data_IF_927723804653
#
_entry.id   IF_927723804653
#
_cell.length_a   1.000
_cell.length_b   1.000
_cell.length_c   1.000
_cell.angle_alpha   90.00
_cell.angle_beta   90.00
_cell.angle_gamma   90.00
#
_symmetry.space_group_name_H-M   'P 1'
#
loop_
_entity.id
_entity.type
_entity.pdbx_description
1 polymer ?
#
# COMPACT_ATOMS: atom_id res chain seq x y z
N UNK A 1 47.27 13.08 -52.86
CA UNK A 1 47.57 11.69 -52.02
C UNK A 1 46.78 12.92 -50.56
N UNK A 2 45.40 12.66 -49.98
CA UNK A 2 45.25 13.25 -49.23
C UNK A 2 44.48 12.26 -48.66
N UNK A 3 45.07 12.24 -47.28
CA UNK A 3 45.08 11.03 -46.47
C UNK A 3 43.70 10.53 -46.23
N UNK A 4 42.60 9.66 -46.91
CA UNK A 4 40.98 9.06 -46.69
C UNK A 4 41.16 8.69 -45.37
N UNK A 5 41.90 8.51 -44.85
CA UNK A 5 41.86 8.02 -43.02
C UNK A 5 41.63 8.68 -42.10
N UNK A 6 42.55 10.16 -42.57
CA UNK A 6 42.07 11.56 -41.75
C UNK A 6 40.55 12.06 -41.65
N UNK A 7 40.42 12.28 -42.63
CA UNK A 7 38.43 12.65 -42.84
C UNK A 7 37.80 11.91 -42.38
N UNK A 8 38.01 10.40 -42.53
CA UNK A 8 36.90 9.83 -41.52
C UNK A 8 36.99 9.54 -39.72
N UNK A 9 37.88 10.13 -39.48
CA UNK A 9 38.30 10.10 -37.90
C UNK A 9 37.87 11.67 -37.52
N UNK A 10 37.44 12.58 -38.21
CA UNK A 10 37.25 13.51 -37.96
C UNK A 10 34.94 13.71 -37.41
N UNK A 11 34.76 12.89 -38.88
CA UNK A 11 33.61 12.54 -38.94
C UNK A 11 33.10 11.54 -38.33
N UNK A 12 33.88 10.76 -37.30
CA UNK A 12 33.39 9.87 -36.46
C UNK A 12 33.72 10.43 -35.25
N UNK A 13 34.00 11.45 -34.95
CA UNK A 13 34.03 12.18 -33.61
C UNK A 13 33.06 13.15 -33.30
N UNK A 14 31.21 12.39 -33.89
CA UNK A 14 30.18 13.18 -33.57
C UNK A 14 29.72 13.14 -31.76
N UNK A 15 30.59 14.65 -31.02
CA UNK A 15 30.10 15.16 -29.79
C UNK A 15 29.04 14.93 -29.59
N UNK A 16 28.30 13.45 -28.82
CA UNK A 16 26.70 13.44 -28.51
C UNK A 16 27.11 14.29 -27.38
N UNK A 17 25.91 15.44 -27.85
CA UNK A 17 25.50 16.29 -26.98
C UNK A 17 24.38 15.68 -25.90
N UNK A 18 24.98 15.90 -24.46
CA UNK A 18 24.38 15.92 -23.57
C UNK A 18 23.65 16.65 -22.97
N UNK A 19 22.05 16.60 -23.13
CA UNK A 19 20.87 17.40 -22.65
C UNK A 19 20.76 17.27 -21.25
N UNK A 20 20.19 18.05 -20.36
CA UNK A 20 19.97 18.51 -19.01
C UNK A 20 18.76 19.34 -18.71
N UNK A 21 18.06 19.07 -17.82
CA UNK A 21 16.98 20.08 -17.16
C UNK A 21 16.77 19.94 -16.13
N UNK A 22 16.63 20.41 -15.04
CA UNK A 22 16.81 20.81 -13.64
C UNK A 22 17.91 19.93 -13.35
N UNK A 23 18.96 19.63 -13.55
CA UNK A 23 20.18 19.04 -13.05
C UNK A 23 20.47 17.51 -13.20
N UNK A 24 19.11 16.93 -14.40
CA UNK A 24 19.02 15.58 -14.82
C UNK A 24 19.64 15.56 -16.09
N UNK A 25 19.74 14.12 -16.62
CA UNK A 25 20.02 14.14 -17.79
C UNK A 25 19.10 13.78 -18.96
N UNK A 26 18.77 14.51 -19.43
CA UNK A 26 17.35 14.02 -20.89
C UNK A 26 17.97 13.75 -22.33
N UNK A 27 17.37 12.77 -22.88
CA UNK A 27 17.38 12.49 -24.02
C UNK A 27 16.92 14.17 -25.11
N UNK A 28 16.73 14.28 -26.54
CA UNK A 28 16.25 15.73 -26.92
C UNK A 28 14.99 15.47 -26.84
N UNK A 29 14.15 14.64 -26.46
CA UNK A 29 12.89 14.65 -26.23
C UNK A 29 11.78 15.49 -24.76
N UNK A 30 13.59 15.87 -24.20
CA UNK A 30 13.39 16.65 -22.44
C UNK A 30 12.88 15.04 -21.74
N UNK A 31 12.93 13.76 -21.51
CA UNK A 31 12.65 12.71 -21.23
C UNK A 31 14.18 12.27 -20.46
N UNK A 32 14.22 12.12 -19.02
CA UNK A 32 14.92 11.95 -18.13
C UNK A 32 15.68 10.54 -17.99
N UNK A 33 16.81 10.74 -18.48
CA UNK A 33 17.59 9.38 -18.89
C UNK A 33 18.63 8.71 -17.79
N UNK A 34 17.68 7.51 -17.06
CA UNK A 34 18.05 7.23 -15.90
C UNK A 34 19.52 6.08 -16.36
N UNK A 35 21.02 6.42 -16.01
CA UNK A 35 21.23 5.07 -16.22
C UNK A 35 21.11 3.69 -15.49
N UNK A 36 21.17 2.38 -16.40
CA UNK A 36 20.74 1.35 -15.48
C UNK A 36 21.54 1.01 -13.75
N UNK A 37 22.49 1.73 -13.85
CA UNK A 37 23.70 1.80 -12.58
C UNK A 37 23.04 1.82 -11.06
N UNK A 38 21.80 3.34 -11.26
CA UNK A 38 20.88 3.72 -9.95
C UNK A 38 20.17 1.87 -10.19
N UNK A 39 20.62 1.33 -9.49
CA UNK A 39 19.92 0.20 -8.33
C UNK A 39 18.32 0.94 -8.20
N UNK A 40 17.25 0.57 -9.16
CA UNK A 40 16.00 0.87 -9.37
C UNK A 40 15.61 0.17 -7.86
N UNK A 41 14.64 0.77 -6.70
CA UNK A 41 13.99 0.06 -6.10
C UNK A 41 13.27 -1.18 -6.67
N UNK A 42 13.71 -2.07 -7.04
CA UNK A 42 13.21 -3.37 -7.73
C UNK A 42 12.33 -3.59 -6.37
N UNK A 43 11.05 -3.44 -6.86
CA UNK A 43 10.15 -3.85 -5.69
C UNK A 43 10.12 -5.56 -5.85
N UNK A 44 10.78 -6.02 -5.14
CA UNK A 44 11.20 -7.43 -5.02
C UNK A 44 9.91 -7.94 -5.35
N UNK A 45 10.18 -8.68 -6.49
CA UNK A 45 9.28 -9.73 -6.88
C UNK A 45 8.26 -10.47 -6.39
N UNK A 46 8.74 -10.46 -5.18
CA UNK A 46 8.17 -11.98 -4.26
C UNK A 46 7.47 -10.76 -3.07
N UNK A 47 6.77 -9.62 -3.23
CA UNK A 47 6.14 -8.83 -2.30
C UNK A 47 4.69 -9.68 -1.97
N UNK A 48 4.57 -10.97 -1.28
CA UNK A 48 3.25 -12.10 -1.70
C UNK A 48 2.27 -11.28 -1.44
N UNK A 49 1.38 -10.70 -2.62
CA UNK A 49 0.31 -9.52 -2.48
C UNK A 49 -1.26 -10.45 -2.49
N UNK A 50 -0.59 -11.90 -1.56
CA UNK A 50 -2.05 -12.79 -1.40
C UNK A 50 -3.15 -12.16 -0.62
N UNK A 51 -2.12 -11.72 0.57
CA UNK A 51 -3.57 -10.97 1.63
C UNK A 51 -4.12 -10.02 1.09
N UNK A 52 -3.79 -9.39 -0.10
CA UNK A 52 -4.65 -8.03 -0.27
C UNK A 52 -6.03 -8.23 -1.29
N UNK A 53 -5.86 -9.67 -1.73
CA UNK A 53 -6.77 -9.88 -2.71
C UNK A 53 -8.25 -10.66 -1.92
N UNK A 54 -8.25 -10.53 -0.61
CA UNK A 54 -9.08 -11.26 -0.06
C UNK A 54 -9.77 -10.13 0.70
N UNK A 55 -11.25 -9.95 -0.05
CA UNK A 55 -11.96 -8.65 0.65
C UNK A 55 -13.39 -9.48 0.97
N UNK A 56 -13.66 -9.08 1.94
CA UNK A 56 -15.59 -9.19 2.60
C UNK A 56 -16.17 -8.37 1.78
N UNK A 57 -17.41 -8.67 1.90
CA UNK A 57 -18.61 -7.65 1.66
C UNK A 57 -19.09 -7.15 2.85
N UNK A 58 -19.61 -5.60 2.94
CA UNK A 58 -19.73 -5.48 4.30
C UNK A 58 -21.46 -5.58 4.43
N UNK A 59 -21.51 -6.48 5.33
CA UNK A 59 -23.02 -7.20 5.61
C UNK A 59 -24.00 -5.91 5.94
N UNK A 60 -23.52 -4.43 6.87
CA UNK A 60 -23.69 -3.52 7.07
C UNK A 60 -24.63 -2.43 6.76
N UNK A 61 -25.55 -1.59 7.61
CA UNK A 61 -25.90 -0.57 6.63
C UNK A 61 -25.15 0.49 6.70
N UNK A 62 -25.57 1.86 6.25
CA UNK A 62 -24.57 3.19 6.80
C UNK A 62 -25.45 3.44 8.34
N UNK A 63 -26.70 3.24 8.46
CA UNK A 63 -27.68 3.49 9.63
C UNK A 63 -27.43 2.75 10.46
N UNK A 64 -26.89 1.63 10.63
CA UNK A 64 -26.40 0.40 11.25
C UNK A 64 -26.50 1.03 12.71
N UNK A 65 -26.51 0.40 13.94
CA UNK A 65 -26.24 0.94 15.18
C UNK A 65 -24.73 0.58 15.73
N UNK A 66 -23.94 1.21 16.50
CA UNK A 66 -22.59 1.27 16.30
C UNK A 66 -22.66 0.85 17.63
N UNK A 67 -22.44 -0.49 18.12
CA UNK A 67 -22.64 -1.10 19.48
C UNK A 67 -21.81 -2.14 19.70
N UNK A 68 -20.23 -2.32 19.01
CA UNK A 68 -19.86 -2.96 19.39
C UNK A 68 -18.10 -2.21 18.91
N UNK A 69 -17.53 -2.50 20.02
CA UNK A 69 -15.90 -1.84 20.30
C UNK A 69 -14.92 -2.97 19.69
N UNK A 70 -14.19 -3.04 19.13
CA UNK A 70 -13.35 -3.87 18.15
C UNK A 70 -12.09 -3.40 18.93
N UNK A 71 -11.34 -4.34 19.77
CA UNK A 71 -9.83 -3.61 20.10
C UNK A 71 -8.75 -4.62 19.56
N UNK A 72 -7.94 -4.47 19.17
CA UNK A 72 -6.49 -5.19 18.76
C UNK A 72 -5.54 -4.40 19.11
N UNK A 73 -3.81 -5.35 19.52
CA UNK A 73 -2.82 -5.49 19.85
C UNK A 73 -2.11 -5.98 18.60
N UNK A 74 -1.53 -5.37 17.78
CA UNK A 74 -1.13 -6.41 16.37
C UNK A 74 0.79 -5.17 16.31
N UNK A 75 1.69 -6.12 16.33
CA UNK A 75 2.84 -5.71 16.42
C UNK A 75 3.52 -4.91 15.49
N UNK A 76 4.43 -3.87 14.88
CA UNK A 76 4.34 -3.41 13.81
C UNK A 76 5.39 -3.88 12.62
N UNK A 77 6.17 -5.50 13.58
CA UNK A 77 6.61 -6.58 12.46
C UNK A 77 5.34 -6.58 11.44
N UNK A 78 3.95 -6.92 11.79
CA UNK A 78 2.75 -7.58 10.93
C UNK A 78 1.60 -6.03 10.76
N UNK A 79 2.63 -5.36 9.84
CA UNK A 79 2.01 -3.33 9.21
C UNK A 79 0.91 -3.98 8.06
N UNK A 80 1.07 -5.04 7.65
CA UNK A 80 0.30 -5.51 6.23
C UNK A 80 -0.84 -5.83 6.89
N UNK A 81 -0.55 -6.63 7.82
CA UNK A 81 -1.72 -7.74 7.99
C UNK A 81 -2.97 -6.68 9.32
N UNK A 82 -2.23 -5.64 10.13
CA UNK A 82 -2.97 -4.55 10.32
C UNK A 82 -3.19 -3.45 9.42
N UNK A 83 -2.94 -3.23 8.46
CA UNK A 83 -3.26 -2.53 7.37
C UNK A 83 -4.45 -3.07 6.44
N UNK A 84 -4.62 -4.13 6.60
CA UNK A 84 -5.33 -5.08 5.40
C UNK A 84 -6.77 -4.94 6.51
N UNK A 85 -6.12 -5.35 7.80
CA UNK A 85 -7.43 -5.39 9.27
C UNK A 85 -8.15 -3.83 9.18
N UNK A 86 -7.82 -2.54 9.23
CA UNK A 86 -8.09 -1.17 9.19
C UNK A 86 -9.15 -1.18 8.23
N UNK A 87 -8.42 -1.60 6.45
CA UNK A 87 -9.53 -1.25 5.51
C UNK A 87 -10.37 -2.03 5.08
N UNK A 88 -10.63 -2.99 6.34
CA UNK A 88 -11.93 -4.09 6.12
C UNK A 88 -12.65 -3.54 7.32
N UNK A 89 -12.19 -3.02 8.50
CA UNK A 89 -12.76 -2.37 9.61
C UNK A 89 -13.93 -0.75 9.04
N UNK A 90 -13.23 -0.04 7.96
CA UNK A 90 -13.62 1.01 7.38
C UNK A 90 -14.72 0.95 6.13
N UNK A 91 -14.18 -0.35 5.78
CA UNK A 91 -15.49 -1.36 5.01
C UNK A 91 -16.57 -1.33 5.45
N UNK A 92 -16.55 -1.52 6.52
CA UNK A 92 -17.93 -2.18 7.55
C UNK A 92 -18.27 -1.30 8.31
N UNK A 93 -17.89 0.09 7.90
CA UNK A 93 -18.31 1.51 8.87
C UNK A 93 -17.52 1.66 10.34
N UNK A 94 -16.99 1.10 10.59
CA UNK A 94 -16.34 0.97 11.72
C UNK A 94 -15.70 2.44 11.98
N UNK A 95 -15.35 3.36 12.34
CA UNK A 95 -15.29 4.34 13.30
C UNK A 95 -13.88 4.70 14.02
N UNK A 96 -13.26 5.00 13.72
CA UNK A 96 -11.75 5.15 15.14
C UNK A 96 -12.33 5.66 16.12
N UNK A 97 -12.42 5.04 17.02
CA UNK A 97 -12.02 6.36 18.44
C UNK A 97 -10.40 6.25 18.75
N UNK A 98 -9.80 5.43 18.87
CA UNK A 98 -8.80 5.61 19.09
C UNK A 98 -7.43 4.63 18.13
N UNK A 99 -6.53 4.98 18.71
CA UNK A 99 -5.45 4.12 17.67
C UNK A 99 -5.63 2.63 18.88
N UNK A 100 -5.97 1.74 17.53
CA UNK A 100 -6.37 0.47 17.61
C UNK A 100 -7.60 -0.07 18.07
N UNK A 101 -8.25 1.28 18.22
CA UNK A 101 -9.65 0.59 19.01
C UNK A 101 -10.65 1.49 17.91
N UNK A 102 -11.44 0.55 17.82
CA UNK A 102 -12.96 1.30 16.56
C UNK A 102 -13.96 0.96 17.51
N UNK A 103 -14.85 1.62 16.74
CA UNK A 103 -16.77 0.79 17.29
C UNK A 103 -17.56 1.29 15.69
N UNK A 104 -18.54 0.36 15.90
CA UNK A 104 -18.84 0.01 14.58
C UNK A 104 -20.34 -0.69 15.09
N UNK A 105 -20.99 -1.56 14.29
CA UNK A 105 -22.06 -2.41 13.74
C UNK A 105 -21.82 -3.63 14.18
N UNK A 106 -22.33 -4.50 15.10
CA UNK A 106 -22.47 -6.22 15.54
C UNK A 106 -23.59 -6.78 14.78
N UNK A 107 -23.51 -8.19 14.76
CA UNK A 107 -22.46 -8.84 15.23
C UNK A 107 -21.24 -8.66 13.81
N UNK A 108 -19.89 -8.71 13.96
CA UNK A 108 -18.77 -8.79 12.75
C UNK A 108 -19.40 -10.32 11.68
N UNK A 109 -19.07 -10.27 10.71
CA UNK A 109 -19.91 -11.33 10.16
C UNK A 109 -18.57 -12.45 10.42
N UNK A 110 -19.39 -13.62 10.43
CA UNK A 110 -18.54 -14.98 10.71
C UNK A 110 -17.69 -15.43 9.78
N UNK A 111 -17.45 -15.40 8.65
CA UNK A 111 -16.23 -15.50 7.63
C UNK A 111 -15.08 -14.56 7.59
N UNK A 112 -15.40 -13.67 8.17
CA UNK A 112 -14.52 -12.41 8.59
C UNK A 112 -13.62 -13.07 10.02
N UNK A 113 -14.32 -13.32 11.18
CA UNK A 113 -14.06 -13.87 12.41
C UNK A 113 -13.21 -15.51 11.67
N UNK A 114 -13.53 -15.88 11.17
CA UNK A 114 -12.64 -17.12 10.78
C UNK A 114 -11.69 -17.18 10.08
N UNK A 115 -11.68 -16.31 9.45
CA UNK A 115 -10.17 -15.98 8.51
C UNK A 115 -9.39 -14.95 9.69
N UNK A 116 -9.57 -14.41 10.39
CA UNK A 116 -8.72 -13.81 11.12
C UNK A 116 -7.80 -14.55 12.18
N UNK A 117 -8.76 -15.87 12.33
CA UNK A 117 -8.04 -16.77 13.13
C UNK A 117 -6.90 -17.62 12.25
N UNK A 118 -7.34 -18.05 11.38
CA UNK A 118 -6.10 -18.64 10.03
C UNK A 118 -5.47 -17.84 10.19
N UNK A 119 -5.10 -16.84 10.06
CA UNK A 119 -4.14 -16.03 10.18
C UNK A 119 -3.19 -15.56 11.55
N UNK A 120 -3.94 -15.83 12.04
CA UNK A 120 -3.15 -15.84 13.48
C UNK A 120 -3.08 -14.40 14.19
N UNK A 121 -4.51 -13.86 14.06
CA UNK A 121 -4.33 -12.21 14.41
C UNK A 121 -5.77 -12.86 15.49
N UNK A 122 -6.49 -13.30 15.44
CA UNK A 122 -7.64 -13.88 15.87
C UNK A 122 -6.92 -13.48 18.05
N UNK A 123 -5.88 -13.91 17.92
CA UNK A 123 -5.65 -14.09 19.65
C UNK A 123 -5.42 -12.60 20.26
N UNK A 124 -4.89 -11.67 19.37
CA UNK A 124 -4.93 -10.19 19.78
C UNK A 124 -6.05 -9.25 19.72
N UNK A 125 -7.27 -10.10 19.25
CA UNK A 125 -8.41 -9.20 19.04
C UNK A 125 -9.32 -9.35 20.12
N UNK A 126 -9.81 -8.08 20.50
CA UNK A 126 -10.90 -8.17 21.87
C UNK A 126 -12.00 -7.78 20.84
N UNK A 127 -13.57 -8.18 21.08
CA UNK A 127 -14.29 -7.60 20.87
C UNK A 127 -15.05 -7.21 22.17
N UNK A 128 -16.28 -6.25 22.64
CA UNK A 128 -17.35 -5.81 23.24
C UNK A 128 -18.04 -5.18 23.14
N UNK A 129 -19.01 -5.42 23.19
CA UNK A 129 -20.60 -5.35 23.23
C UNK A 129 -20.77 -4.05 24.18
N UNK A 130 -21.20 -3.17 23.23
CA UNK A 130 -21.78 -1.42 24.27
C UNK A 130 -23.26 -1.86 24.78
N UNK A 131 -23.87 -1.38 25.61
CA UNK A 131 -25.15 -1.08 26.25
C UNK A 131 -26.10 -0.43 25.52
N UNK A 132 -24.74 1.21 24.85
CA UNK A 132 -25.44 2.20 24.02
C UNK A 132 -24.82 2.21 23.20
N UNK A 133 -25.93 2.83 22.04
CA UNK A 133 -24.96 3.10 20.51
C UNK A 133 -24.21 4.28 20.80
N UNK A 134 -22.92 3.68 20.33
CA UNK A 134 -21.97 5.20 20.04
C UNK A 134 -22.67 6.25 18.94
N UNK A 135 -22.84 7.55 19.78
CA UNK A 135 -22.85 8.67 19.10
C UNK A 135 -21.39 9.67 18.55
N UNK A 136 -21.36 9.77 17.92
CA UNK A 136 -20.52 10.82 17.31
C UNK A 136 -20.95 11.81 17.92
N UNK A 137 -20.00 12.47 18.56
CA UNK A 137 -20.00 14.03 18.91
C UNK A 137 -19.36 14.98 17.83
#
# INVERSE_FOLDING_TARGET
MVDMCSLWYHLYMSFKKRFYYKGIEVNSFGIPVFSNDKKSRVKTKNRKRNFYYITFSSPFKENDSKNLIVMYDIPHNQRKERDWFRRHLVKFGYIMIQKSVWVGPSPLPKSFLDYLKEIKIGENFKTFKLAKSYIKK
#
